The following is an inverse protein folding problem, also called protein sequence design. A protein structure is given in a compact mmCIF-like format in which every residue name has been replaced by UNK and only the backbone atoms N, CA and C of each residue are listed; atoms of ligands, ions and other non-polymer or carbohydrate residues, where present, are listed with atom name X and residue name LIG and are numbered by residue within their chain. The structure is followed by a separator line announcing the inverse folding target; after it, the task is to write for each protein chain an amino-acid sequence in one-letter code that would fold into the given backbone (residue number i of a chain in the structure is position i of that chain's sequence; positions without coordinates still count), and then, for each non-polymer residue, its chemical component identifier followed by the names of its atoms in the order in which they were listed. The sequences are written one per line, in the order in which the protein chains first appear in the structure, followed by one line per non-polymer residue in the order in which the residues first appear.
data_IF_155508227643
#
_entry.id   IF_155508227643
#
_cell.length_a   1.000
_cell.length_b   1.000
_cell.length_c   1.000
_cell.angle_alpha   90.00
_cell.angle_beta   90.00
_cell.angle_gamma   90.00
#
_symmetry.space_group_name_H-M   'P 1'
#
loop_
_entity.id
_entity.type
_entity.pdbx_description
1 polymer ?
#
# COMPACT_ATOMS: atom_id res chain seq x y z
N UNK A 1 -16.20 -20.02 3.36
CA UNK A 1 -15.89 -20.23 2.19
C UNK A 1 -15.46 -18.77 1.67
N UNK A 2 -15.91 -17.65 2.14
CA UNK A 2 -15.17 -16.24 1.67
C UNK A 2 -14.06 -16.00 2.16
N UNK A 3 -13.45 -16.52 3.39
CA UNK A 3 -11.83 -16.36 4.11
C UNK A 3 -10.93 -17.02 2.95
N UNK A 4 -11.56 -18.32 2.30
CA UNK A 4 -11.09 -19.32 1.83
C UNK A 4 -11.03 -18.59 0.22
N UNK A 5 -11.91 -18.01 -0.26
CA UNK A 5 -11.58 -17.59 -1.67
C UNK A 5 -10.83 -16.54 -1.58
N UNK A 6 -10.85 -15.12 -0.43
CA UNK A 6 -9.71 -14.36 -0.47
C UNK A 6 -8.48 -15.25 -0.16
N UNK A 7 -8.56 -16.11 0.69
CA UNK A 7 -6.77 -16.73 0.58
C UNK A 7 -6.21 -17.07 -0.66
N UNK A 8 -7.33 -18.05 -1.58
CA UNK A 8 -6.90 -18.60 -2.94
C UNK A 8 -6.50 -17.18 -3.75
N UNK A 9 -7.33 -16.29 -4.16
CA UNK A 9 -6.91 -15.35 -4.70
C UNK A 9 -5.48 -14.57 -4.13
N UNK A 10 -5.58 -14.51 -3.40
CA UNK A 10 -4.00 -14.03 -2.96
C UNK A 10 -2.94 -14.66 -2.92
N UNK A 11 -2.63 -16.23 -2.88
CA UNK A 11 -1.92 -16.95 -3.49
C UNK A 11 -1.79 -17.13 -5.16
N UNK A 12 -2.94 -16.97 -5.54
CA UNK A 12 -2.91 -16.68 -7.21
C UNK A 12 -1.78 -15.63 -7.31
N UNK A 13 -2.28 -14.75 -6.91
CA UNK A 13 -1.35 -13.31 -7.09
C UNK A 13 0.00 -13.22 -7.00
N UNK A 14 0.27 -14.40 -5.90
CA UNK A 14 1.45 -14.23 -5.25
C UNK A 14 2.50 -14.96 -6.41
N UNK A 15 1.88 -16.06 -6.33
CA UNK A 15 2.31 -17.05 -8.01
C UNK A 15 2.64 -16.57 -8.74
N UNK A 16 1.75 -15.87 -9.61
CA UNK A 16 2.12 -15.18 -10.67
C UNK A 16 2.97 -14.23 -10.41
N UNK A 17 3.05 -13.42 -9.38
CA UNK A 17 4.43 -12.51 -9.44
C UNK A 17 5.10 -13.11 -9.46
N UNK A 18 5.47 -13.85 -8.44
CA UNK A 18 6.74 -15.09 -8.69
C UNK A 18 7.18 -15.39 -9.95
N UNK A 19 6.09 -15.92 -10.61
CA UNK A 19 6.21 -16.82 -11.77
C UNK A 19 6.95 -15.90 -12.97
N UNK A 20 6.45 -14.53 -13.28
CA UNK A 20 7.09 -13.54 -13.74
C UNK A 20 8.53 -12.30 -13.16
N UNK A 21 8.51 -13.06 -11.97
CA UNK A 21 9.71 -12.45 -11.43
C UNK A 21 9.50 -10.97 -11.29
N UNK A 22 8.21 -10.49 -10.97
CA UNK A 22 7.78 -8.96 -10.46
C UNK A 22 7.57 -8.71 -8.86
N UNK A 23 8.38 -7.68 -9.13
CA UNK A 23 9.02 -7.07 -7.76
C UNK A 23 7.85 -6.29 -6.90
N UNK A 24 7.48 -7.30 -5.54
CA UNK A 24 6.82 -6.99 -4.73
C UNK A 24 7.10 -6.51 -3.29
N UNK A 25 6.28 -6.39 -2.50
CA UNK A 25 6.07 -5.73 -1.27
C UNK A 25 5.25 -6.36 -0.32
N UNK A 26 4.92 -6.61 1.01
CA UNK A 26 4.43 -6.95 1.90
C UNK A 26 4.17 -6.04 2.27
N UNK A 27 2.57 -5.43 2.60
CA UNK A 27 2.93 -4.21 3.63
C UNK A 27 1.79 -4.44 5.04
N UNK A 28 2.66 -4.31 6.26
CA UNK A 28 1.79 -4.00 7.59
C UNK A 28 0.84 -3.13 7.45
N UNK A 29 -0.65 -3.63 7.66
CA UNK A 29 -1.81 -2.17 8.20
C UNK A 29 -1.40 -1.86 8.86
N UNK A 30 -0.96 -1.95 9.99
CA UNK A 30 -0.37 -0.72 11.01
C UNK A 30 0.63 0.26 10.24
N UNK A 31 1.88 -0.75 9.79
CA UNK A 31 2.80 0.16 9.42
C UNK A 31 2.39 1.62 8.40
N UNK A 32 1.55 1.50 7.62
CA UNK A 32 0.86 2.55 6.38
C UNK A 32 0.36 3.25 7.38
N UNK A 33 -0.39 2.86 7.71
CA UNK A 33 -1.40 3.99 8.40
C UNK A 33 -0.62 4.56 9.54
N UNK A 34 0.19 4.16 10.08
CA UNK A 34 0.78 5.09 11.06
C UNK A 34 1.81 6.03 10.41
N UNK A 35 2.68 5.74 9.39
CA UNK A 35 2.74 6.56 8.60
C UNK A 35 1.97 7.46 7.92
N UNK A 36 0.98 7.15 7.52
CA UNK A 36 -0.41 8.26 7.01
C UNK A 36 -1.01 9.30 8.10
N UNK A 37 -0.67 8.79 9.66
CA UNK A 37 -1.43 9.28 10.66
C UNK A 37 -2.53 8.97 10.79
N UNK A 38 -2.95 7.46 10.24
CA UNK A 38 -4.53 7.01 10.67
C UNK A 38 -4.62 5.79 11.58
N UNK A 39 -3.73 5.36 12.45
CA UNK A 39 -4.29 4.34 13.20
C UNK A 39 -5.45 5.19 14.31
N UNK A 40 -6.03 4.28 14.30
CA UNK A 40 -7.32 4.68 15.58
C UNK A 40 -8.29 5.83 14.44
N UNK A 41 -8.25 5.88 13.55
CA UNK A 41 -9.26 6.11 12.54
C UNK A 41 -9.95 6.02 11.57
N UNK A 42 -10.91 6.52 11.08
CA UNK A 42 -11.66 5.80 10.41
C UNK A 42 -11.73 5.61 9.15
N UNK A 43 -12.66 5.05 8.18
CA UNK A 43 -11.93 4.83 6.65
C UNK A 43 -12.75 6.64 5.55
N UNK A 44 -13.53 7.16 6.60
CA UNK A 44 -13.82 8.53 6.31
C UNK A 44 -12.22 9.57 6.17
N UNK A 45 -11.20 9.05 7.49
CA UNK A 45 -10.24 10.05 7.61
C UNK A 45 -9.21 9.68 6.17
N UNK A 46 -9.04 8.04 6.24
CA UNK A 46 -8.05 8.01 4.95
C UNK A 46 -9.06 8.52 3.78
N UNK A 47 -10.05 8.81 3.46
CA UNK A 47 -10.36 9.26 2.02
C UNK A 47 -10.10 10.62 1.96
N UNK A 48 -10.32 11.20 2.90
CA UNK A 48 -9.91 12.78 3.21
C UNK A 48 -8.43 12.68 3.21
N UNK A 49 -7.49 12.24 3.88
CA UNK A 49 -5.92 12.10 3.54
C UNK A 49 -5.76 11.92 1.89
N UNK A 50 -6.14 10.80 1.45
CA UNK A 50 -5.81 11.05 0.37
C UNK A 50 -5.91 11.65 -0.59
N UNK A 51 -7.08 12.43 -0.49
CA UNK A 51 -7.47 13.49 -1.62
C UNK A 51 -6.86 14.80 -1.41
N UNK A 52 -6.51 14.85 0.20
CA UNK A 52 -5.31 15.79 -0.29
C UNK A 52 -4.38 16.02 -0.54
N UNK A 53 -3.35 14.68 -0.46
CA UNK A 53 -2.19 14.37 -1.20
C UNK A 53 -2.32 14.21 -2.65
N UNK A 54 -3.66 13.54 -3.01
CA UNK A 54 -3.71 13.30 -4.33
C UNK A 54 -4.70 14.16 -4.72
N UNK A 55 -4.96 15.91 -5.02
CA UNK A 55 -6.00 16.33 -5.42
C UNK A 55 -6.68 15.85 -6.91
N UNK A 56 -5.54 15.31 -8.01
CA UNK A 56 -6.24 15.21 -9.16
C UNK A 56 -6.82 13.69 -9.36
N UNK A 57 -6.97 12.76 -7.76
CA UNK A 57 -7.66 12.20 -8.31
C UNK A 57 -9.29 11.80 -7.67
N UNK A 58 -10.02 10.98 -8.35
CA UNK A 58 -11.17 10.63 -8.01
C UNK A 58 -11.75 9.93 -6.93
N UNK A 59 -11.64 11.04 -5.56
CA UNK A 59 -11.97 10.58 -4.59
C UNK A 59 -13.36 10.82 -3.86
N UNK A 60 -14.12 11.29 -4.40
CA UNK A 60 -15.17 12.48 -3.92
C UNK A 60 -16.31 12.08 -3.21
N UNK A 61 -16.29 10.41 -3.48
CA UNK A 61 -17.37 9.49 -2.89
C UNK A 61 -17.35 8.67 -1.89
N UNK A 62 -17.68 8.68 -0.69
CA UNK A 62 -17.76 7.69 0.55
C UNK A 62 -17.04 6.22 -0.18
N UNK A 63 -17.68 6.39 -1.32
CA UNK A 63 -17.65 4.32 -1.55
C UNK A 63 -15.93 4.34 -1.98
N UNK A 64 -14.89 5.21 -2.34
CA UNK A 64 -14.03 5.64 -2.88
C UNK A 64 -12.72 5.12 -1.55
N UNK A 65 -13.47 5.00 -0.84
CA UNK A 65 -12.43 4.51 0.68
C UNK A 65 -11.70 3.76 0.65
N UNK A 66 -11.80 2.75 -0.41
CA UNK A 66 -10.55 1.27 -0.98
C UNK A 66 -9.61 1.91 -2.01
N UNK A 67 -10.24 2.75 -2.97
CA UNK A 67 -8.93 3.68 -3.48
C UNK A 67 -8.41 4.07 -2.91
N UNK A 68 -8.82 5.21 -2.02
CA UNK A 68 -8.00 5.83 -1.09
C UNK A 68 -7.07 4.94 -0.57
N UNK A 69 -7.51 4.00 0.22
CA UNK A 69 -6.50 3.17 1.04
C UNK A 69 -5.08 2.77 -0.11
N UNK A 70 -5.78 2.05 -1.24
CA UNK A 70 -4.79 1.25 -2.02
C UNK A 70 -3.46 3.25 -2.78
N UNK A 71 -4.31 4.33 -2.76
CA UNK A 71 -3.26 5.58 -2.81
C UNK A 71 -2.34 5.82 -2.29
N UNK A 72 -2.67 5.68 -0.51
CA UNK A 72 -2.23 5.74 0.81
C UNK A 72 -0.79 4.95 0.57
N UNK A 73 -1.45 3.39 0.53
CA UNK A 73 -0.43 2.38 0.67
C UNK A 73 0.67 2.37 -0.65
N UNK A 74 0.20 3.19 -1.72
CA UNK A 74 1.24 3.30 -3.04
C UNK A 74 2.23 4.63 -2.67
N UNK A 75 1.72 5.30 -1.93
CA UNK A 75 2.28 6.66 -1.30
C UNK A 75 3.41 6.21 -0.22
N UNK A 76 3.06 5.34 0.75
CA UNK A 76 3.93 4.80 1.87
C UNK A 76 5.28 3.94 0.89
N UNK A 77 4.91 3.00 -0.01
CA UNK A 77 5.45 1.99 -0.97
C UNK A 77 6.72 3.26 -1.74
N UNK A 78 6.33 4.25 -2.10
CA UNK A 78 6.58 5.14 -2.87
C UNK A 78 7.98 5.76 -1.63
N UNK A 79 7.37 5.99 -0.81
CA UNK A 79 8.32 7.35 0.50
C UNK A 79 9.24 5.99 1.16
N UNK A 80 8.71 4.90 1.44
CA UNK A 80 9.87 3.85 1.86
C UNK A 80 11.31 3.65 0.32
N UNK A 81 10.51 3.14 -0.16
CA UNK A 81 11.17 2.40 -1.55
C UNK A 81 12.01 3.16 -2.84
N UNK A 82 11.23 4.34 -2.91
CA UNK A 82 11.94 5.28 -3.52
C UNK A 82 13.14 5.44 -3.39
N UNK A 83 14.04 5.59 -2.10
CA UNK A 83 15.46 5.99 -2.25
C UNK A 83 16.11 4.18 -2.88
N UNK A 84 15.53 3.45 -2.89
CA UNK A 84 16.25 1.76 -3.73
C UNK A 84 16.20 2.17 -4.83
N UNK A 85 15.48 2.96 -5.79
CA UNK A 85 16.02 3.19 -6.87
C UNK A 85 16.53 4.12 -7.98
N UNK A 86 17.08 5.31 -6.48
CA UNK A 86 17.96 6.26 -6.70
C UNK A 86 18.94 5.78 -6.26
N UNK A 87 19.27 5.25 -4.96
CA UNK A 87 20.60 4.90 -4.53
C UNK A 87 20.47 3.40 -3.86
N UNK A 88 19.75 2.88 -4.52
CA UNK A 88 19.57 1.59 -4.05
C UNK A 88 20.20 0.63 -3.07
N UNK A 89 21.56 0.43 -2.88
CA UNK A 89 21.77 -0.89 -2.43
C UNK A 89 22.06 -0.67 -0.64
N UNK A 90 22.54 0.37 -0.50
CA UNK A 90 22.64 0.55 0.64
C UNK A 90 21.08 0.61 1.88
N UNK A 91 20.24 1.29 0.95
CA UNK A 91 18.54 1.53 1.99
C UNK A 91 18.48 -0.23 1.81
N UNK A 92 18.81 -0.50 0.95
CA UNK A 92 18.03 -2.54 1.01
C UNK A 92 18.85 -3.09 1.76
N UNK A 93 20.02 -2.52 2.02
CA UNK A 93 20.67 -3.67 3.36
C UNK A 93 20.29 -3.14 4.75
N UNK A 94 19.54 -1.40 4.71
CA UNK A 94 18.97 -1.30 5.74
C UNK A 94 17.76 -2.18 6.15
N UNK A 95 16.75 -2.39 5.22
CA UNK A 95 15.42 -3.12 5.30
C UNK A 95 16.29 -4.72 5.57
N UNK A 96 17.21 -5.17 5.57
CA UNK A 96 17.38 -6.51 5.57
C UNK A 96 17.90 -6.72 6.98
N UNK A 97 18.70 -5.52 7.32
CA UNK A 97 18.97 -5.71 8.79
C UNK A 97 17.80 -5.64 9.49
#
# INVERSE_FOLDING_TARGET
LTAFRVAWGCAMFQLLMVAFDIRRAYLNIAAWKKHAGLIGKDKEASRLAAQRMFPGADLKCKKHHNRAEALLMARYVESKYSVNLAGSRSVRREEEE
#
